data_IF_972896331791
#
_entry.id   IF_972896331791
#
_cell.length_a   1.000
_cell.length_b   1.000
_cell.length_c   1.000
_cell.angle_alpha   90.00
_cell.angle_beta   90.00
_cell.angle_gamma   90.00
#
_symmetry.space_group_name_H-M   'P 1'
#
loop_
_entity.id
_entity.type
_entity.pdbx_description
1 polymer ?
#
# COMPACT_ATOMS: atom_id res chain seq x y z
N UNK A 1 -27.48 30.63 21.02
CA UNK A 1 -27.18 31.55 19.56
C UNK A 1 -25.77 30.48 18.95
N UNK A 2 -25.75 30.03 17.75
CA UNK A 2 -25.15 29.29 16.87
C UNK A 2 -23.81 29.89 15.79
N UNK A 3 -22.54 29.92 16.13
CA UNK A 3 -21.68 30.06 15.22
C UNK A 3 -21.45 29.19 14.11
N UNK A 4 -20.86 29.76 12.43
CA UNK A 4 -19.79 29.47 11.99
C UNK A 4 -18.39 29.65 12.40
N UNK A 5 -17.55 28.62 12.67
CA UNK A 5 -16.29 28.82 12.68
C UNK A 5 -15.39 28.76 11.14
N UNK A 6 -14.58 29.56 10.98
CA UNK A 6 -13.77 29.39 9.49
C UNK A 6 -12.54 29.85 9.59
N UNK A 7 -11.70 28.84 9.36
CA UNK A 7 -10.17 29.25 9.50
C UNK A 7 -9.83 29.39 7.92
N UNK A 8 -8.73 30.66 7.82
CA UNK A 8 -8.53 30.77 6.22
C UNK A 8 -9.32 31.02 5.84
N UNK A 9 -10.82 31.28 5.91
CA UNK A 9 -12.27 31.18 4.99
C UNK A 9 -12.53 30.04 4.50
N UNK A 10 -12.26 28.89 4.90
CA UNK A 10 -12.85 27.57 5.12
C UNK A 10 -13.55 27.53 6.03
N UNK A 11 -14.91 27.04 5.98
CA UNK A 11 -15.84 26.67 7.17
C UNK A 11 -15.51 25.49 7.82
N UNK A 12 -14.71 25.66 9.48
CA UNK A 12 -14.55 24.03 9.82
C UNK A 12 -15.39 23.52 10.53
N UNK A 13 -16.91 24.09 11.01
CA UNK A 13 -17.54 23.41 11.84
C UNK A 13 -18.28 24.51 12.06
N UNK A 14 -19.55 24.41 13.23
CA UNK A 14 -20.67 24.88 13.67
C UNK A 14 -20.20 24.39 15.44
N UNK A 15 -20.39 25.58 16.17
CA UNK A 15 -20.92 25.65 17.56
C UNK A 15 -22.10 26.22 17.85
N UNK A 16 -22.27 25.50 19.07
CA UNK A 16 -23.54 26.45 20.02
C UNK A 16 -22.34 27.24 21.21
N UNK A 17 -23.00 28.43 21.44
CA UNK A 17 -22.66 28.94 22.56
C UNK A 17 -23.06 28.74 23.63
N UNK A 18 -22.83 28.05 24.34
CA UNK A 18 -23.34 27.31 25.29
C UNK A 18 -22.92 27.47 26.82
N UNK A 19 -21.68 28.08 26.51
CA UNK A 19 -20.30 28.21 27.71
C UNK A 19 -21.13 29.20 28.77
N UNK A 20 -21.24 29.65 29.65
CA UNK A 20 -21.59 30.58 30.88
C UNK A 20 -20.53 31.35 30.91
N UNK A 21 -20.32 32.75 30.80
CA UNK A 21 -19.51 33.84 31.54
C UNK A 21 -20.26 34.76 31.70
N UNK A 22 -19.86 34.76 33.35
CA UNK A 22 -20.70 35.64 34.56
C UNK A 22 -20.41 37.25 34.03
N UNK A 23 -18.90 37.68 33.49
CA UNK A 23 -19.01 38.93 33.13
C UNK A 23 -19.73 39.88 32.31
N UNK A 24 -20.11 39.08 31.18
CA UNK A 24 -21.01 39.23 30.06
C UNK A 24 -22.36 39.59 30.52
N UNK A 25 -22.90 38.82 31.62
CA UNK A 25 -24.41 38.98 32.02
C UNK A 25 -24.17 39.99 33.27
N UNK A 26 -23.33 40.25 34.22
CA UNK A 26 -22.92 41.38 34.71
C UNK A 26 -23.05 42.95 33.83
N UNK A 27 -22.53 42.66 32.52
CA UNK A 27 -22.48 44.29 32.06
C UNK A 27 -23.77 43.94 31.16
N UNK A 28 -24.24 43.21 31.65
CA UNK A 28 -25.96 43.31 30.61
C UNK A 28 -25.52 43.15 28.92
N UNK A 29 -24.32 42.58 28.68
CA UNK A 29 -24.46 42.22 26.91
C UNK A 29 -24.94 41.39 26.84
N UNK A 30 -25.12 39.85 27.40
CA UNK A 30 -25.90 38.90 27.34
C UNK A 30 -26.66 38.17 28.22
N UNK A 31 -27.21 36.98 28.41
CA UNK A 31 -27.69 36.30 29.06
C UNK A 31 -26.81 35.78 29.92
N UNK A 32 -25.48 35.79 29.67
CA UNK A 32 -24.54 35.09 30.28
C UNK A 32 -23.73 33.95 29.41
N UNK A 33 -25.04 33.50 28.05
CA UNK A 33 -24.37 31.91 27.48
C UNK A 33 -23.93 32.31 26.05
N UNK A 34 -22.94 32.98 26.45
CA UNK A 34 -22.58 33.41 24.49
C UNK A 34 -20.78 33.03 24.67
N UNK A 35 -20.26 31.86 25.47
CA UNK A 35 -19.35 31.19 25.21
C UNK A 35 -19.37 30.21 24.55
N UNK A 36 -18.24 29.45 23.95
CA UNK A 36 -18.10 28.31 22.81
C UNK A 36 -16.76 27.61 23.49
N UNK A 37 -16.42 26.09 23.39
CA UNK A 37 -15.09 25.76 23.15
C UNK A 37 -15.77 25.35 21.80
N UNK A 38 -14.33 24.73 21.40
CA UNK A 38 -14.28 24.47 19.42
C UNK A 38 -12.74 23.54 19.59
N UNK A 39 -12.64 22.16 18.97
CA UNK A 39 -11.27 21.68 19.10
C UNK A 39 -11.04 21.84 17.49
N UNK A 40 -9.55 22.89 17.57
CA UNK A 40 -9.36 23.10 16.36
C UNK A 40 -9.08 22.05 15.40
N UNK A 41 -9.40 21.71 14.35
CA UNK A 41 -8.77 20.76 13.39
C UNK A 41 -7.71 20.77 13.44
N UNK A 42 -7.09 19.42 12.92
CA UNK A 42 -5.52 18.54 13.42
C UNK A 42 -4.96 19.41 12.15
N UNK A 43 -5.17 19.83 10.67
CA UNK A 43 -4.91 20.18 9.50
C UNK A 43 -4.25 21.87 9.72
N UNK A 44 -4.88 22.29 10.56
CA UNK A 44 -4.45 23.88 10.96
C UNK A 44 -3.53 23.79 12.17
N UNK A 45 -2.81 22.87 12.74
CA UNK A 45 -1.76 22.75 14.26
C UNK A 45 -0.43 22.90 13.39
N UNK A 46 -0.23 23.88 12.36
CA UNK A 46 1.44 23.49 11.67
C UNK A 46 2.62 24.54 11.86
N UNK A 47 2.12 25.27 13.25
CA UNK A 47 2.84 26.13 13.74
C UNK A 47 2.83 27.27 12.93
N UNK A 48 1.91 27.28 12.03
CA UNK A 48 2.10 28.85 11.45
C UNK A 48 0.68 29.79 11.46
N UNK A 49 0.90 31.05 11.21
CA UNK A 49 -0.67 31.69 11.30
C UNK A 49 -1.82 31.29 11.05
N UNK A 50 -2.98 31.13 11.25
CA UNK A 50 -4.19 31.05 10.52
C UNK A 50 -4.97 32.36 11.06
N UNK A 51 -5.89 32.67 10.06
CA UNK A 51 -6.54 33.68 10.17
C UNK A 51 -8.13 32.64 10.59
N UNK A 52 -8.47 33.34 11.82
CA UNK A 52 -9.87 33.03 12.14
C UNK A 52 -11.11 33.87 11.83
N UNK A 53 -12.19 33.06 11.47
CA UNK A 53 -13.40 34.12 11.41
C UNK A 53 -14.75 33.29 12.37
N UNK A 54 -16.03 33.89 12.41
CA UNK A 54 -16.81 34.02 12.87
C UNK A 54 -17.73 34.34 12.60
N UNK A 55 -18.98 33.48 11.94
CA UNK A 55 -19.98 33.97 11.85
C UNK A 55 -21.42 33.87 12.34
N UNK A 56 -22.29 34.15 12.45
CA UNK A 56 -23.84 33.73 12.76
C UNK A 56 -24.04 33.03 11.80
N UNK A 57 -25.09 32.05 11.55
CA UNK A 57 -25.62 31.12 10.96
C UNK A 57 -26.54 31.80 10.10
N UNK A 58 -26.19 31.99 8.62
CA UNK A 58 -27.18 32.17 7.25
C UNK A 58 -26.92 33.76 7.29
N UNK A 59 -25.93 34.33 8.40
CA UNK A 59 -25.52 36.34 7.96
C UNK A 59 -24.22 35.66 7.50
N UNK A 60 -23.34 36.64 6.26
CA UNK A 60 -22.60 37.53 5.60
C UNK A 60 -21.97 37.85 6.35
N UNK A 61 -22.33 38.49 7.71
CA UNK A 61 -21.40 39.57 8.63
C UNK A 61 -20.44 38.56 9.73
N UNK A 62 -19.53 38.75 9.35
CA UNK A 62 -18.31 38.61 10.96
C UNK A 62 -18.50 39.48 11.98
N UNK A 63 -18.54 38.04 13.14
CA UNK A 63 -18.36 38.69 14.75
C UNK A 63 -17.67 39.49 14.40
N UNK A 64 -18.41 40.82 15.38
CA UNK A 64 -17.34 41.99 16.10
C UNK A 64 -16.08 41.22 17.40
N UNK A 65 -14.84 41.63 16.76
CA UNK A 65 -13.29 41.55 17.20
C UNK A 65 -12.65 40.11 16.26
N UNK A 66 -13.63 39.45 14.77
CA UNK A 66 -12.92 38.65 14.09
C UNK A 66 -13.21 39.55 13.12
N UNK A 67 -11.80 39.05 12.09
CA UNK A 67 -10.68 38.16 12.04
C UNK A 67 -9.79 38.04 13.37
N UNK A 68 -9.29 36.77 13.85
CA UNK A 68 -7.92 37.14 14.22
C UNK A 68 -6.62 35.96 13.57
N UNK A 69 -5.83 36.30 14.22
CA UNK A 69 -4.70 35.73 13.55
C UNK A 69 -4.46 35.26 14.97
N UNK A 70 -4.36 33.76 14.71
CA UNK A 70 -3.68 32.39 15.68
C UNK A 70 -2.80 31.74 15.42
N UNK A 71 -1.75 31.46 16.21
CA UNK A 71 -0.60 30.67 15.68
C UNK A 71 -0.69 28.96 16.32
N UNK A 72 -1.49 27.91 15.85
CA UNK A 72 -1.39 26.87 16.65
C UNK A 72 -0.19 26.28 16.68
N UNK A 73 0.17 26.16 17.78
CA UNK A 73 1.43 25.19 18.27
C UNK A 73 1.36 23.94 17.30
N UNK A 74 2.62 24.10 16.73
CA UNK A 74 3.72 22.85 16.06
C UNK A 74 3.48 21.84 16.65
N UNK A 75 2.67 20.74 15.76
CA UNK A 75 2.08 19.35 16.98
C UNK A 75 3.54 18.45 17.67
N UNK A 76 3.72 18.56 18.72
CA UNK A 76 4.43 17.58 19.65
C UNK A 76 4.66 16.24 19.42
N UNK A 77 3.67 15.55 18.42
CA UNK A 77 3.39 14.65 18.26
C UNK A 77 4.22 14.44 17.23
N UNK A 78 4.31 15.17 16.14
CA UNK A 78 4.92 14.87 15.03
C UNK A 78 6.48 14.06 15.56
N UNK A 79 6.89 14.85 16.29
CA UNK A 79 8.42 14.45 17.07
C UNK A 79 8.59 13.05 17.80
N UNK A 80 7.42 13.26 18.51
CA UNK A 80 7.24 11.78 19.37
C UNK A 80 7.12 10.45 18.45
N UNK A 81 6.44 10.84 17.14
CA UNK A 81 5.88 9.76 16.34
C UNK A 81 7.44 9.16 15.28
N UNK A 82 7.81 10.25 15.32
CA UNK A 82 9.15 10.09 14.32
C UNK A 82 10.11 9.48 15.32
N UNK A 83 10.59 9.92 16.45
CA UNK A 83 11.18 9.32 17.34
C UNK A 83 11.28 7.29 17.30
N UNK A 84 9.50 7.04 17.52
CA UNK A 84 8.66 6.22 17.67
C UNK A 84 9.28 4.99 16.76
N UNK A 85 9.05 5.71 15.46
CA UNK A 85 9.53 4.65 14.47
C UNK A 85 10.80 4.71 14.17
N UNK A 86 11.58 5.81 14.26
CA UNK A 86 13.11 5.79 14.12
C UNK A 86 13.41 4.40 14.73
N UNK A 87 13.08 4.31 16.05
CA UNK A 87 14.21 3.49 17.29
C UNK A 87 14.03 1.80 16.50
N UNK A 88 13.11 1.40 15.63
CA UNK A 88 13.08 0.02 15.11
C UNK A 88 14.24 0.04 14.18
N UNK A 89 14.83 0.85 13.70
CA UNK A 89 16.45 0.61 13.10
C UNK A 89 16.81 -0.23 13.93
N UNK A 90 17.62 -1.29 13.38
CA UNK A 90 18.51 -2.10 14.18
C UNK A 90 19.93 -1.31 14.55
N UNK A 91 20.56 -0.41 13.34
CA UNK A 91 21.65 0.34 13.62
C UNK A 91 21.51 1.52 14.57
N UNK A 92 20.52 2.04 15.46
CA UNK A 92 20.15 2.99 16.34
C UNK A 92 19.92 3.97 15.24
N UNK A 93 19.62 4.41 13.67
CA UNK A 93 19.82 5.38 13.22
C UNK A 93 20.70 5.35 11.74
N UNK A 94 20.35 6.07 10.82
CA UNK A 94 20.72 6.19 9.46
C UNK A 94 22.98 6.16 9.73
N UNK A 95 23.57 5.26 9.03
CA UNK A 95 24.93 5.56 8.64
C UNK A 95 25.23 7.35 8.05
N UNK A 96 26.23 7.53 8.34
CA UNK A 96 26.59 8.75 7.86
C UNK A 96 27.18 8.67 6.60
N UNK A 97 26.80 7.66 5.72
CA UNK A 97 26.80 7.58 4.11
C UNK A 97 25.36 7.72 3.67
N UNK A 98 24.38 6.88 4.73
CA UNK A 98 23.41 7.00 4.26
C UNK A 98 22.48 8.36 4.12
N UNK A 99 23.04 9.23 5.56
CA UNK A 99 22.38 10.47 5.98
C UNK A 99 23.11 11.40 5.09
N UNK A 100 24.26 11.00 4.45
CA UNK A 100 24.46 12.25 2.98
C UNK A 100 23.90 11.86 1.90
N UNK A 101 23.68 10.65 1.72
CA UNK A 101 22.96 10.30 0.32
C UNK A 101 21.17 10.41 0.58
N UNK A 102 20.43 10.72 1.58
CA UNK A 102 19.49 11.27 1.59
C UNK A 102 19.55 12.49 1.75
N UNK A 103 20.61 13.23 2.48
CA UNK A 103 20.66 14.81 2.28
C UNK A 103 20.90 15.08 0.75
N UNK A 104 21.45 14.61 0.24
CA UNK A 104 22.30 15.15 -1.27
C UNK A 104 20.68 14.91 -1.93
N UNK A 105 19.88 13.42 -1.80
CA UNK A 105 19.26 13.44 -3.37
C UNK A 105 18.01 14.62 -3.11
N UNK A 106 18.08 15.38 -1.93
CA UNK A 106 16.63 16.19 -1.57
C UNK A 106 17.22 17.47 -1.39
N UNK A 107 18.51 17.95 -1.09
CA UNK A 107 19.16 19.03 -1.52
C UNK A 107 19.67 19.74 -2.72
N UNK A 108 19.64 18.29 -3.54
CA UNK A 108 20.24 18.95 -5.16
C UNK A 108 18.86 18.75 -6.13
N UNK A 109 17.59 18.74 -5.47
CA UNK A 109 16.47 19.55 -6.35
C UNK A 109 15.66 18.44 -7.29
N UNK A 110 16.28 16.91 -7.54
CA UNK A 110 16.87 15.96 -8.47
C UNK A 110 15.11 14.90 -8.55
N UNK A 111 14.57 14.72 -7.21
CA UNK A 111 13.34 13.96 -6.79
C UNK A 111 12.36 14.05 -5.86
N UNK A 112 11.51 14.56 -6.11
CA UNK A 112 10.37 15.01 -5.96
C UNK A 112 9.56 14.25 -5.29
N UNK A 113 10.03 13.12 -6.00
CA UNK A 113 8.57 11.58 -5.42
C UNK A 113 9.81 10.65 -4.46
N UNK A 114 9.18 10.13 -3.77
CA UNK A 114 9.64 8.85 -2.77
C UNK A 114 9.03 7.93 -2.82
N UNK A 115 9.23 6.63 -2.68
CA UNK A 115 9.10 5.77 -2.47
C UNK A 115 9.36 4.97 -1.24
N UNK A 116 8.53 4.60 -0.71
CA UNK A 116 8.83 3.72 1.15
C UNK A 116 8.59 2.39 0.76
N UNK A 117 9.66 1.58 0.24
CA UNK A 117 9.31 0.11 -0.46
C UNK A 117 9.59 -0.64 1.01
N UNK A 118 8.91 -1.09 1.25
CA UNK A 118 9.15 -2.37 2.12
C UNK A 118 9.12 -4.28 1.90
N UNK A 119 10.00 -4.31 2.78
CA UNK A 119 10.53 -6.04 2.08
C UNK A 119 10.34 -6.60 3.57
N UNK A 120 10.34 -7.96 3.49
CA UNK A 120 10.62 -8.94 4.31
C UNK A 120 11.20 -9.94 3.56
N UNK A 121 11.88 -10.52 4.58
CA UNK A 121 12.83 -11.96 4.09
C UNK A 121 13.56 -12.68 5.21
N UNK A 122 13.80 -13.94 5.98
CA UNK A 122 14.94 -14.64 6.66
C UNK A 122 16.18 -14.06 6.88
N UNK A 123 16.66 -14.17 5.32
CA UNK A 123 17.45 -12.84 5.60
C UNK A 123 18.08 -11.93 5.64
N UNK A 124 18.99 -11.02 5.24
CA UNK A 124 19.27 -9.38 4.85
C UNK A 124 19.54 -9.23 3.48
N UNK A 125 19.27 -10.08 2.40
CA UNK A 125 19.03 -9.02 0.62
C UNK A 125 17.62 -9.80 0.35
N UNK A 126 17.32 -8.73 -0.53
CA UNK A 126 15.86 -8.57 -0.47
C UNK A 126 15.49 -9.23 -1.66
N UNK A 127 14.23 -10.20 -1.77
CA UNK A 127 14.06 -10.97 -2.91
C UNK A 127 14.18 -10.52 -4.38
N UNK A 128 14.46 -11.28 -5.58
CA UNK A 128 15.06 -10.42 -6.67
C UNK A 128 13.15 -10.13 -7.40
N UNK A 129 12.21 -10.24 -7.07
CA UNK A 129 10.91 -9.42 -7.27
C UNK A 129 10.95 -8.22 -6.96
N UNK A 130 11.63 -8.16 -5.59
CA UNK A 130 11.85 -6.36 -4.38
C UNK A 130 12.86 -6.06 -5.51
N UNK A 131 13.94 -6.38 -5.32
CA UNK A 131 14.84 -5.47 -6.36
C UNK A 131 14.53 -5.03 -7.90
N UNK A 132 13.63 -5.96 -8.91
CA UNK A 132 12.95 -5.36 -10.06
C UNK A 132 11.79 -4.47 -9.86
N UNK A 133 10.79 -4.49 -8.71
CA UNK A 133 9.78 -3.82 -8.28
C UNK A 133 11.02 -2.34 -8.24
N UNK A 134 11.84 -2.51 -7.28
CA UNK A 134 12.94 -1.08 -7.14
C UNK A 134 13.33 -0.37 -8.45
N UNK A 135 13.49 -1.48 -9.09
CA UNK A 135 14.28 -1.07 -10.09
C UNK A 135 13.43 0.23 -11.48
N UNK A 136 12.28 -0.31 -11.00
CA UNK A 136 11.07 -0.47 -11.91
C UNK A 136 10.37 1.40 -11.32
N UNK A 137 10.38 1.44 -10.07
CA UNK A 137 9.75 2.78 -9.26
C UNK A 137 11.15 3.84 -9.70
N UNK A 138 12.17 3.53 -9.50
CA UNK A 138 13.54 4.44 -9.87
C UNK A 138 13.32 4.94 -11.27
N UNK A 139 13.15 3.95 -12.19
CA UNK A 139 13.23 3.96 -13.72
C UNK A 139 11.72 5.17 -13.91
N UNK A 140 10.63 5.13 -13.23
CA UNK A 140 9.29 6.33 -13.06
C UNK A 140 9.69 7.30 -11.89
N UNK A 141 11.41 7.44 -11.82
CA UNK A 141 11.60 9.23 -11.30
C UNK A 141 11.75 9.06 -9.96
N UNK A 142 11.45 7.70 -9.28
CA UNK A 142 11.15 7.87 -7.64
C UNK A 142 12.41 7.80 -6.83
N UNK A 143 12.73 8.78 -5.59
CA UNK A 143 13.79 8.05 -4.86
C UNK A 143 13.03 7.30 -3.87
N UNK A 144 14.20 6.10 -4.55
CA UNK A 144 13.42 4.17 -3.07
C UNK A 144 14.43 4.11 -2.03
N UNK A 145 13.33 4.42 -1.04
CA UNK A 145 14.14 4.20 0.50
C UNK A 145 13.56 2.47 0.95
N UNK A 146 13.83 2.07 0.47
CA UNK A 146 13.96 0.57 1.15
C UNK A 146 13.99 -0.17 2.36
N UNK A 147 13.11 0.03 3.04
CA UNK A 147 12.74 -0.57 4.70
C UNK A 147 12.38 -1.66 4.55
N UNK A 148 13.98 -2.74 4.69
CA UNK A 148 13.50 -4.43 4.78
C UNK A 148 13.53 -4.61 6.89
N UNK A 149 12.40 -5.45 6.64
CA UNK A 149 12.45 -6.17 7.63
C UNK A 149 13.53 -7.22 7.95
N UNK A 150 14.04 -8.16 8.87
CA UNK A 150 14.55 -9.21 8.72
C UNK A 150 14.84 -9.96 9.86
N UNK A 151 14.63 -11.15 10.78
CA UNK A 151 15.08 -11.39 12.03
C UNK A 151 16.62 -11.74 11.99
N UNK A 152 17.34 -11.98 10.86
CA UNK A 152 18.90 -11.90 10.77
C UNK A 152 19.35 -10.29 10.53
N UNK A 153 18.47 -9.39 11.30
CA UNK A 153 19.07 -8.06 11.16
C UNK A 153 20.11 -7.70 12.36
N UNK A 154 19.88 -8.66 13.25
CA UNK A 154 20.41 -8.12 14.43
C UNK A 154 22.24 -8.86 14.50
N UNK A 155 22.33 -9.84 13.71
CA UNK A 155 23.32 -10.83 12.93
C UNK A 155 24.64 -10.01 12.34
N UNK A 156 23.63 -8.91 11.27
CA UNK A 156 24.14 -8.68 10.16
C UNK A 156 25.39 -7.17 10.25
N UNK A 157 26.46 -8.10 9.46
CA UNK A 157 27.81 -7.13 10.20
C UNK A 157 28.08 -6.50 8.90
N UNK A 158 27.06 -5.96 8.30
CA UNK A 158 27.37 -4.80 7.29
C UNK A 158 27.64 -5.10 5.51
N UNK A 159 27.92 -6.82 5.12
CA UNK A 159 28.56 -7.16 4.21
C UNK A 159 27.82 -7.05 2.56
N UNK A 160 27.64 -6.43 1.87
CA UNK A 160 27.38 -6.29 0.14
C UNK A 160 25.45 -7.05 -0.06
N UNK A 161 25.21 -5.69 0.47
CA UNK A 161 23.87 -6.06 0.23
C UNK A 161 23.29 -5.60 -0.81
N UNK A 162 22.35 -6.41 -1.39
CA UNK A 162 22.17 -6.64 -3.00
C UNK A 162 21.08 -5.35 -3.59
N UNK A 163 20.26 -4.80 -2.10
CA UNK A 163 19.30 -3.85 -2.85
C UNK A 163 19.52 -2.74 -4.11
N UNK A 164 18.81 -2.94 -4.71
CA UNK A 164 18.83 -1.82 -6.17
C UNK A 164 18.58 -0.20 -5.45
N UNK A 165 18.33 -0.08 -3.89
CA UNK A 165 17.38 0.83 -3.74
C UNK A 165 18.48 2.43 -3.57
N UNK A 166 17.89 3.55 -3.50
CA UNK A 166 18.56 4.56 -3.06
C UNK A 166 19.32 4.88 -2.15
N UNK A 167 18.52 3.92 -0.79
CA UNK A 167 18.83 3.95 0.40
C UNK A 167 17.87 2.73 0.61
N UNK A 168 19.36 2.04 1.97
CA UNK A 168 18.31 0.42 2.63
C UNK A 168 18.44 0.84 3.79
N UNK A 169 17.63 0.26 4.76
CA UNK A 169 18.08 0.22 6.10
C UNK A 169 17.11 -1.36 6.32
N UNK A 170 17.51 -1.92 7.62
CA UNK A 170 17.57 -3.21 8.09
C UNK A 170 16.66 -2.93 9.56
N UNK A 171 15.48 -2.98 9.77
CA UNK A 171 14.79 -2.86 10.84
C UNK A 171 14.76 -3.84 11.56
N UNK A 172 14.39 -4.08 12.70
CA UNK A 172 13.64 -5.47 13.50
C UNK A 172 12.06 -5.74 12.93
N UNK A 173 11.48 -7.04 12.66
CA UNK A 173 10.38 -7.30 12.42
C UNK A 173 9.44 -6.95 13.47
N UNK A 174 8.89 -5.74 13.48
CA UNK A 174 8.19 -4.61 14.59
C UNK A 174 7.27 -4.23 13.51
N UNK A 175 5.76 -4.75 13.80
CA UNK A 175 4.66 -3.42 13.41
C UNK A 175 3.98 -4.13 11.53
N UNK A 176 4.86 -5.28 11.21
CA UNK A 176 4.73 -5.77 9.73
C UNK A 176 4.92 -4.42 8.98
N UNK A 177 4.26 -4.42 8.06
CA UNK A 177 4.73 -3.49 6.82
C UNK A 177 3.93 -2.01 6.83
N UNK A 178 3.30 -1.50 7.83
CA UNK A 178 2.78 -0.39 8.04
C UNK A 178 4.09 0.10 9.49
N UNK A 179 4.29 -0.91 10.06
CA UNK A 179 5.70 -0.30 10.89
C UNK A 179 6.59 0.15 10.15
N UNK A 180 6.63 -0.64 9.09
CA UNK A 180 7.92 -0.58 8.02
C UNK A 180 7.81 0.89 7.45
N UNK A 181 6.88 1.04 6.66
CA UNK A 181 6.34 2.65 5.93
C UNK A 181 6.31 3.49 6.92
N UNK A 182 6.08 3.36 8.09
CA UNK A 182 5.83 4.76 9.14
C UNK A 182 7.73 5.37 9.72
N UNK A 183 8.53 3.68 9.42
CA UNK A 183 9.72 3.53 9.81
C UNK A 183 10.70 4.88 8.77
N UNK A 184 10.22 4.03 7.27
CA UNK A 184 10.83 5.29 6.30
C UNK A 184 10.13 6.29 6.18
N UNK A 185 9.00 6.66 6.46
CA UNK A 185 8.25 7.68 6.79
C UNK A 185 8.88 8.68 7.48
N UNK A 186 9.37 8.19 8.84
CA UNK A 186 9.99 9.27 9.80
C UNK A 186 11.74 9.58 9.47
N UNK A 187 12.01 8.57 8.44
CA UNK A 187 13.62 8.73 8.19
C UNK A 187 13.37 10.41 7.10
N UNK A 188 12.43 10.64 5.74
CA UNK A 188 12.31 11.41 5.11
C UNK A 188 11.11 12.68 5.54
N UNK A 189 10.48 12.36 6.97
CA UNK A 189 9.66 13.53 7.30
C UNK A 189 10.60 14.84 7.13
N UNK A 190 11.36 14.88 7.61
CA UNK A 190 12.74 16.29 7.72
C UNK A 190 12.69 17.01 6.05
N UNK A 191 11.94 16.14 5.06
CA UNK A 191 12.25 16.87 4.29
C UNK A 191 10.77 16.85 3.19
N UNK A 192 9.49 16.77 3.82
CA UNK A 192 8.02 16.54 3.57
C UNK A 192 8.11 17.74 2.79
N UNK A 193 8.25 18.90 3.23
CA UNK A 193 8.11 20.06 2.00
C UNK A 193 8.47 20.29 0.64
N UNK A 194 9.60 19.07 0.42
CA UNK A 194 10.12 19.59 -0.73
C UNK A 194 9.72 17.40 -1.90
N UNK A 195 8.94 16.69 -0.82
CA UNK A 195 8.32 15.65 -1.23
C UNK A 195 7.16 16.29 -2.11
N UNK A 196 6.62 16.09 -3.60
CA UNK A 196 5.37 16.11 -4.06
C UNK A 196 4.47 15.07 -4.51
N UNK A 197 5.39 13.96 -4.12
CA UNK A 197 4.57 12.33 -3.93
C UNK A 197 5.35 11.60 -2.98
N UNK A 198 4.84 10.74 -2.72
CA UNK A 198 5.14 9.99 -1.46
C UNK A 198 3.79 8.74 -1.60
N UNK A 199 4.84 7.43 -1.98
CA UNK A 199 4.13 5.95 -2.57
C UNK A 199 5.18 4.93 -1.16
N UNK A 200 3.53 4.60 -0.72
CA UNK A 200 4.04 3.43 0.19
C UNK A 200 3.89 2.05 -0.29
N UNK A 201 4.77 1.52 -1.00
CA UNK A 201 4.55 0.09 -1.49
C UNK A 201 5.61 -1.36 -0.40
N UNK A 202 5.08 -2.30 -0.49
CA UNK A 202 5.20 -3.38 -0.29
C UNK A 202 5.75 -4.79 -1.33
N UNK A 203 6.34 -6.06 -0.56
CA UNK A 203 6.05 -6.76 -1.55
C UNK A 203 5.69 -8.43 -1.35
N UNK A 204 4.65 -7.85 -0.44
CA UNK A 204 3.49 -8.85 -0.48
C UNK A 204 3.02 -9.53 -1.40
N UNK A 205 3.01 -8.62 -2.27
CA UNK A 205 2.55 -9.33 -3.89
C UNK A 205 3.90 -9.24 -4.55
N UNK A 206 3.60 -10.72 -5.59
CA UNK A 206 4.55 -10.61 -6.93
C UNK A 206 4.25 -9.58 -7.83
N UNK A 207 5.71 -9.36 -8.36
CA UNK A 207 5.17 -8.27 -9.85
C UNK A 207 6.35 -7.11 -9.70
N UNK A 208 6.30 -6.04 -10.77
CA UNK A 208 5.32 -5.90 -11.36
C UNK A 208 5.31 -6.87 -12.76
N UNK A 209 4.01 -7.61 -12.95
CA UNK A 209 3.75 -8.69 -14.36
C UNK A 209 3.23 -7.60 -15.37
N UNK A 210 2.74 -6.33 -15.34
CA UNK A 210 2.42 -5.51 -16.36
C UNK A 210 2.97 -4.28 -15.77
N UNK A 211 3.45 -3.53 -16.48
CA UNK A 211 4.31 -2.01 -16.82
C UNK A 211 3.58 -1.39 -15.58
N UNK A 212 4.36 -0.43 -14.43
CA UNK A 212 3.64 0.30 -13.54
C UNK A 212 3.48 2.00 -13.73
N UNK A 213 3.67 2.22 -15.36
CA UNK A 213 3.08 3.44 -15.40
C UNK A 213 2.11 3.90 -15.36
N UNK A 214 0.88 3.26 -15.79
CA UNK A 214 -0.19 3.23 -15.93
C UNK A 214 -0.95 3.56 -14.36
N UNK A 215 -0.60 3.16 -13.18
CA UNK A 215 -0.68 3.26 -12.05
C UNK A 215 -0.12 4.72 -11.29
N UNK A 216 1.13 4.62 -12.13
CA UNK A 216 2.33 6.17 -11.95
C UNK A 216 1.76 7.17 -12.29
N UNK A 217 0.84 7.42 -13.29
CA UNK A 217 -0.01 8.71 -14.06
C UNK A 217 -0.18 9.82 -12.74
N UNK A 218 0.22 10.82 -13.20
CA UNK A 218 0.07 12.47 -12.20
C UNK A 218 -1.28 12.19 -12.44
N UNK A 219 -2.35 12.46 -13.32
CA UNK A 219 -3.61 12.76 -13.50
C UNK A 219 -3.91 11.86 -11.95
N UNK A 220 -3.97 11.04 -11.30
CA UNK A 220 -4.53 10.13 -10.10
C UNK A 220 -3.79 11.04 -9.37
N UNK A 221 -3.02 11.69 -8.85
CA UNK A 221 -2.87 12.92 -7.62
C UNK A 221 -3.11 14.21 -8.02
N UNK A 222 -3.97 14.42 -9.39
CA UNK A 222 -4.25 15.35 -9.50
C UNK A 222 -5.99 15.99 -9.35
N UNK A 223 -6.34 14.43 -9.01
CA UNK A 223 -7.70 14.03 -8.87
C UNK A 223 -8.29 13.98 -7.32
N UNK A 224 -7.14 12.61 -7.07
CA UNK A 224 -7.18 12.36 -5.39
C UNK A 224 -6.35 13.00 -4.67
N UNK A 225 -6.46 13.38 -3.28
CA UNK A 225 -5.22 13.22 -2.59
C UNK A 225 -4.59 11.85 -1.62
N UNK A 226 -5.13 10.27 -1.77
CA UNK A 226 -4.86 9.23 -1.61
C UNK A 226 -5.43 8.51 -2.97
N UNK A 227 -4.13 7.56 -3.60
CA UNK A 227 -4.21 6.58 -4.73
C UNK A 227 -4.31 5.10 -4.19
N UNK A 228 -4.76 4.33 -4.74
CA UNK A 228 -4.23 2.69 -4.80
C UNK A 228 -4.92 2.16 -6.12
N UNK A 229 -4.34 1.23 -6.17
CA UNK A 229 -4.57 -0.18 -6.92
C UNK A 229 -5.87 -0.35 -7.05
N UNK A 230 -6.22 -0.75 -6.05
CA UNK A 230 -8.02 -1.29 -5.82
C UNK A 230 -8.62 -1.02 -4.30
N UNK A 231 -9.81 -0.70 -4.69
CA UNK A 231 -10.72 -0.81 -3.29
C UNK A 231 -10.90 -2.21 -3.03
N UNK A 232 -11.66 -2.18 -1.20
CA UNK A 232 -12.34 -3.81 -1.04
C UNK A 232 -13.44 -3.57 -0.05
N UNK A 233 -14.43 -4.17 -0.21
CA UNK A 233 -15.47 -3.99 0.78
C UNK A 233 -15.82 -4.82 1.88
N UNK A 234 -14.73 -5.49 1.99
CA UNK A 234 -14.52 -6.67 3.23
C UNK A 234 -14.66 -6.53 4.06
N UNK A 235 -15.40 -6.42 5.32
CA UNK A 235 -15.50 -5.42 6.43
C UNK A 235 -15.86 -4.45 6.74
N UNK A 236 -15.30 -3.75 5.55
CA UNK A 236 -15.62 -2.09 5.17
C UNK A 236 -14.62 -1.26 4.33
N UNK A 237 -15.60 -0.41 3.74
CA UNK A 237 -14.79 0.35 2.28
C UNK A 237 -13.02 0.96 2.54
N UNK A 238 -12.07 0.05 1.90
CA UNK A 238 -10.91 0.61 2.05
C UNK A 238 -10.05 -0.04 0.62
N UNK A 239 -8.79 1.23 0.71
CA UNK A 239 -7.69 0.43 0.02
C UNK A 239 -7.09 -0.66 0.21
N UNK A 240 -7.05 -1.77 -0.80
CA UNK A 240 -5.74 -2.79 -0.25
C UNK A 240 -4.46 -1.88 -0.47
N UNK A 241 -3.47 -2.14 0.85
CA UNK A 241 -2.54 -1.39 1.42
C UNK A 241 -1.20 -1.62 1.05
N UNK A 242 -0.98 -3.02 0.08
CA UNK A 242 0.41 -2.64 -0.67
C UNK A 242 0.80 -1.68 -1.84
N UNK A 243 -0.15 -0.66 -2.41
CA UNK A 243 0.36 0.23 -3.30
C UNK A 243 -0.55 1.54 -2.83
N UNK A 244 -0.02 2.31 -1.96
CA UNK A 244 -0.78 3.42 -1.78
C UNK A 244 0.46 4.97 -2.06
N UNK A 245 -0.37 6.02 -3.03
CA UNK A 245 -0.11 6.82 -3.24
C UNK A 245 -0.61 8.39 -2.31
N UNK A 246 0.32 8.97 -2.16
CA UNK A 246 -0.28 10.57 -1.15
C UNK A 246 0.22 11.65 -1.68
N UNK A 247 -0.25 12.20 -2.11
CA UNK A 247 -0.25 13.41 -2.85
C UNK A 247 0.62 14.63 -1.82
N UNK A 248 1.21 15.62 -2.28
CA UNK A 248 1.97 16.71 -1.89
C UNK A 248 0.83 17.48 -0.81
N UNK A 249 -0.53 17.58 -0.70
CA UNK A 249 -1.22 17.95 0.20
C UNK A 249 -1.57 16.87 1.64
N UNK A 250 -1.33 15.64 1.25
CA UNK A 250 -1.74 14.62 2.28
C UNK A 250 -0.12 14.99 3.10
N UNK A 251 1.09 15.41 2.61
CA UNK A 251 2.51 15.37 3.36
C UNK A 251 2.55 16.26 3.93
N UNK A 252 2.06 17.58 3.62
CA UNK A 252 2.03 18.82 4.27
C UNK A 252 0.43 18.91 5.09
N UNK A 253 -0.35 17.68 5.15
CA UNK A 253 -1.72 17.91 5.96
C UNK A 253 -0.89 17.39 7.42
N UNK A 254 -1.90 17.02 8.39
CA UNK A 254 -2.17 16.15 9.76
C UNK A 254 -2.52 15.04 9.48
N UNK A 255 -2.48 13.81 8.27
CA UNK A 255 -2.76 12.86 8.20
C UNK A 255 -2.42 12.05 8.51
N UNK A 256 -1.00 12.09 7.98
CA UNK A 256 -0.01 11.21 8.15
C UNK A 256 0.76 10.76 9.47
N UNK A 257 0.85 12.06 10.17
CA UNK A 257 1.30 12.54 11.23
C UNK A 257 0.11 11.75 12.51
N UNK A 258 -1.71 11.91 12.52
CA UNK A 258 -2.56 11.03 12.77
C UNK A 258 -2.12 10.29 12.65
N UNK A 259 -2.35 9.34 12.19
CA UNK A 259 -1.98 8.19 11.38
C UNK A 259 -0.60 7.17 12.05
N UNK A 260 0.04 7.77 12.22
CA UNK A 260 1.07 7.20 12.48
C UNK A 260 1.14 6.88 14.34
N UNK A 261 0.35 8.33 14.99
CA UNK A 261 0.32 8.32 16.13
C UNK A 261 0.06 7.37 16.97
N UNK A 262 -1.41 7.22 16.05
CA UNK A 262 -2.41 6.17 16.48
C UNK A 262 -2.05 4.61 16.22
N UNK A 263 -1.10 4.62 15.02
CA UNK A 263 -1.36 3.35 14.68
C UNK A 263 -0.57 2.10 15.81
N UNK A 264 -1.59 1.03 16.08
CA UNK A 264 -0.87 0.08 16.96
C UNK A 264 0.31 -0.93 16.74
N UNK A 265 1.30 -0.51 17.34
CA UNK A 265 2.52 -1.59 16.79
C UNK A 265 1.78 -2.88 17.45
N UNK A 266 1.65 -4.22 16.67
CA UNK A 266 1.17 -5.40 17.34
C UNK A 266 1.67 -6.05 16.33
N UNK A 267 1.37 -7.54 16.60
CA UNK A 267 1.95 -8.84 16.09
C UNK A 267 0.68 -9.38 15.24
N UNK A 268 -0.81 -8.95 15.99
CA UNK A 268 -1.83 -9.70 15.31
C UNK A 268 -2.31 -9.14 13.99
N UNK A 269 -2.17 -9.80 12.98
CA UNK A 269 -3.01 -9.38 11.77
C UNK A 269 -4.17 -8.88 11.70
N UNK A 270 -5.49 -9.18 12.51
CA UNK A 270 -6.56 -9.14 12.43
C UNK A 270 -6.61 -7.32 12.75
N UNK A 271 -6.04 -6.98 13.96
CA UNK A 271 -5.33 -5.45 14.05
C UNK A 271 -4.89 -4.87 13.14
N UNK A 272 -3.42 -5.16 12.47
CA UNK A 272 -3.46 -4.47 10.99
C UNK A 272 -4.15 -4.42 10.17
N UNK A 273 -5.06 -5.50 9.82
CA UNK A 273 -6.06 -5.34 8.19
C UNK A 273 -7.14 -3.69 9.32
N UNK A 274 -7.20 -3.92 10.52
CA UNK A 274 -8.27 -3.06 11.35
C UNK A 274 -7.70 -1.86 11.62
N UNK A 275 -6.95 -1.42 11.79
CA UNK A 275 -5.99 0.08 12.42
C UNK A 275 -4.91 0.27 11.14
N UNK A 276 -4.53 -0.55 10.17
CA UNK A 276 -3.71 -0.56 9.12
C UNK A 276 -4.67 0.10 7.61
N UNK A 277 -5.43 -1.27 7.28
CA UNK A 277 -5.81 -0.85 5.59
C UNK A 277 -6.85 -0.46 5.96
N UNK A 278 -8.05 -0.27 6.89
CA UNK A 278 -9.30 -0.08 7.51
C UNK A 278 -9.33 1.49 7.69
N UNK A 279 -8.54 1.09 8.97
CA UNK A 279 -7.91 2.44 9.89
C UNK A 279 -7.23 3.65 8.65
N UNK A 280 -6.41 2.96 7.45
CA UNK A 280 -6.08 4.49 6.62
C UNK A 280 -7.19 4.91 6.31
N UNK A 281 -7.98 4.21 5.29
CA UNK A 281 -8.77 4.19 4.37
C UNK A 281 -9.99 5.04 5.20
N UNK A 282 -10.22 4.99 6.20
CA UNK A 282 -11.43 5.64 7.29
C UNK A 282 -11.17 7.00 7.83
N UNK A 283 -9.70 7.19 7.96
CA UNK A 283 -8.90 8.21 8.33
C UNK A 283 -9.06 8.95 7.64
N UNK A 284 -8.47 8.82 6.70
CA UNK A 284 -8.45 9.77 5.46
C UNK A 284 -9.76 10.38 4.99
N UNK A 285 -11.23 9.63 5.14
CA UNK A 285 -12.07 10.28 4.92
C UNK A 285 -12.81 11.08 6.05
N UNK A 286 -12.39 10.70 7.17
CA UNK A 286 -12.39 11.35 8.60
C UNK A 286 -12.19 12.86 8.24
N UNK A 287 -10.90 13.40 7.73
CA UNK A 287 -10.13 14.56 7.66
C UNK A 287 -10.36 15.11 6.49
N UNK A 288 -11.24 14.15 5.71
CA UNK A 288 -11.81 14.96 4.33
C UNK A 288 -11.20 14.78 3.01
N UNK A 289 -10.22 13.72 3.12
CA UNK A 289 -9.52 13.88 1.79
C UNK A 289 -10.05 12.78 0.77
N UNK A 290 -9.89 12.91 -0.26
CA UNK A 290 -10.61 12.31 -1.61
C UNK A 290 -9.78 11.27 -1.88
N UNK A 291 -10.20 9.79 -1.92
CA UNK A 291 -9.30 8.40 -1.99
C UNK A 291 -9.86 8.05 -3.34
N UNK A 292 -9.30 7.37 -4.26
CA UNK A 292 -9.21 7.01 -5.10
C UNK A 292 -8.34 5.98 -5.63
N UNK A 293 -8.69 4.98 -6.51
CA UNK A 293 -8.11 3.67 -6.81
C UNK A 293 -8.03 3.47 -8.09
N UNK A 294 -7.00 2.81 -9.25
CA UNK A 294 -6.60 2.65 -10.13
C UNK A 294 -8.02 2.10 -11.02
N UNK A 295 -8.84 0.19 -10.24
CA UNK A 295 -9.78 0.09 -10.65
C UNK A 295 -10.64 -0.43 -9.25
N UNK A 296 -11.80 -0.13 -9.34
CA UNK A 296 -13.10 0.06 -8.15
C UNK A 296 -13.56 -1.44 -8.26
N UNK A 297 -13.79 -2.37 -7.36
CA UNK A 297 -14.28 -3.63 -6.90
C UNK A 297 -15.82 -3.47 -8.25
N UNK A 298 -16.40 -2.80 -7.97
CA UNK A 298 -17.34 -2.91 -8.87
C UNK A 298 -17.25 -3.00 -10.22
N UNK A 299 -16.47 -2.56 -10.65
CA UNK A 299 -15.99 -2.35 -12.10
C UNK A 299 -15.18 -3.99 -12.71
N UNK A 300 -14.65 -4.51 -11.70
CA UNK A 300 -13.73 -5.50 -11.82
C UNK A 300 -15.10 -6.87 -11.46
N UNK A 301 -15.82 -6.57 -10.72
CA UNK A 301 -16.99 -7.85 -10.62
C UNK A 301 -17.39 -7.76 -11.60
N UNK A 302 -18.01 -6.71 -12.33
CA UNK A 302 -19.23 -6.41 -13.43
C UNK A 302 -18.20 -7.36 -14.70
N UNK A 303 -17.39 -6.77 -14.74
CA UNK A 303 -16.40 -7.70 -15.96
C UNK A 303 -16.00 -8.94 -15.54
N UNK A 304 -15.68 -9.41 -14.39
CA UNK A 304 -16.09 -11.03 -14.57
C UNK A 304 -16.86 -11.48 -14.62
N UNK A 305 -18.57 -10.96 -14.35
CA UNK A 305 -20.03 -11.55 -14.89
C UNK A 305 -19.99 -12.15 -16.26
N UNK A 306 -19.39 -10.77 -16.89
CA UNK A 306 -19.57 -10.95 -18.10
C UNK A 306 -18.67 -12.21 -18.87
N UNK A 307 -17.32 -12.09 -18.16
CA UNK A 307 -16.52 -13.29 -18.65
C UNK A 307 -16.98 -14.43 -17.94
N UNK A 308 -17.52 -14.70 -16.84
CA UNK A 308 -17.60 -15.97 -16.15
C UNK A 308 -17.46 -17.26 -16.90
N UNK A 309 -18.45 -17.51 -17.91
CA UNK A 309 -19.08 -18.45 -18.91
C UNK A 309 -17.20 -18.92 -19.74
N UNK A 310 -16.58 -17.66 -20.00
CA UNK A 310 -15.23 -18.16 -20.61
C UNK A 310 -14.34 -18.95 -19.82
N UNK A 311 -14.34 -17.94 -18.55
CA UNK A 311 -13.77 -18.69 -17.80
C UNK A 311 -13.68 -19.78 -16.72
N UNK A 312 -14.91 -20.19 -17.02
CA UNK A 312 -15.19 -21.49 -16.57
C UNK A 312 -14.85 -22.76 -17.13
N UNK A 313 -15.71 -22.22 -18.52
CA UNK A 313 -15.35 -23.15 -19.99
C UNK A 313 -13.69 -23.40 -20.09
N UNK A 314 -12.73 -22.46 -19.75
CA UNK A 314 -11.33 -22.73 -19.66
C UNK A 314 -10.92 -23.37 -18.91
N UNK A 315 -11.24 -22.80 -17.80
CA UNK A 315 -11.05 -24.16 -16.33
C UNK A 315 -11.61 -25.08 -16.51
N UNK A 316 -12.40 -25.61 -17.10
CA UNK A 316 -12.91 -26.98 -16.98
C UNK A 316 -12.25 -27.65 -18.47
N UNK A 317 -12.27 -27.20 -19.45
CA UNK A 317 -11.39 -27.53 -20.08
C UNK A 317 -9.88 -28.07 -19.69
N UNK A 318 -9.08 -27.25 -19.27
CA UNK A 318 -7.70 -27.10 -18.63
C UNK A 318 -7.76 -28.74 -17.32
N UNK A 319 -8.38 -28.66 -17.14
CA UNK A 319 -8.74 -29.93 -15.91
C UNK A 319 -9.13 -31.37 -17.13
N UNK A 320 -10.02 -31.30 -17.49
CA UNK A 320 -10.07 -32.44 -18.77
C UNK A 320 -9.30 -32.73 -19.27
N UNK A 321 -8.41 -31.73 -20.16
CA UNK A 321 -7.06 -32.20 -20.82
C UNK A 321 -6.09 -32.85 -20.02
N UNK A 322 -5.70 -32.84 -18.54
CA UNK A 322 -5.33 -33.38 -17.94
C UNK A 322 -5.70 -34.47 -17.26
N UNK A 323 -6.44 -34.86 -17.99
CA UNK A 323 -7.07 -36.22 -17.46
C UNK A 323 -7.74 -36.72 -16.14
N UNK A 324 -8.35 -35.26 -15.25
CA UNK A 324 -8.85 -35.32 -13.92
C UNK A 324 -10.40 -35.01 -14.27
N UNK A 325 -10.93 -35.71 -15.24
CA UNK A 325 -12.19 -35.41 -15.96
C UNK A 325 -13.25 -35.25 -14.35
N UNK A 326 -12.83 -36.52 -13.46
CA UNK A 326 -13.82 -36.25 -12.20
C UNK A 326 -13.68 -34.71 -11.60
N UNK A 327 -12.41 -34.09 -11.72
CA UNK A 327 -13.14 -32.70 -11.16
C UNK A 327 -13.27 -31.33 -11.80
N UNK A 328 -13.92 -31.80 -12.51
CA UNK A 328 -14.78 -30.93 -13.75
C UNK A 328 -16.12 -30.50 -13.01
N UNK A 329 -16.45 -31.38 -12.66
CA UNK A 329 -18.29 -30.75 -11.92
C UNK A 329 -18.26 -30.20 -10.63
N UNK A 330 -16.79 -30.44 -9.72
CA UNK A 330 -16.38 -29.73 -8.55
C UNK A 330 -15.88 -27.71 -9.11
N UNK A 331 -14.72 -28.49 -10.05
CA UNK A 331 -14.85 -26.94 -11.26
C UNK A 331 -15.82 -26.03 -10.96
N UNK A 332 -16.69 -26.56 -11.88
CA UNK A 332 -18.24 -26.30 -11.99
C UNK A 332 -19.22 -25.55 -11.02
N UNK A 333 -19.09 -26.32 -9.80
CA UNK A 333 -19.74 -26.15 -8.65
C UNK A 333 -19.52 -24.90 -8.32
N UNK A 334 -18.00 -24.87 -7.74
CA UNK A 334 -17.27 -23.95 -7.10
C UNK A 334 -17.46 -22.25 -8.23
N UNK A 335 -17.79 -22.22 -9.53
CA UNK A 335 -17.84 -21.21 -10.36
C UNK A 335 -19.01 -20.78 -9.83
N UNK A 336 -20.53 -21.59 -10.05
CA UNK A 336 -21.82 -20.97 -9.76
C UNK A 336 -21.94 -20.58 -8.33
N UNK A 337 -21.29 -21.11 -6.91
CA UNK A 337 -21.19 -20.40 -5.75
C UNK A 337 -20.59 -19.26 -5.81
N UNK A 338 -19.07 -19.12 -6.81
CA UNK A 338 -18.86 -17.55 -6.66
C UNK A 338 -19.62 -16.98 -7.68
N UNK A 339 -20.41 -17.34 -8.21
CA UNK A 339 -21.31 -16.36 -9.43
C UNK A 339 -22.20 -15.69 -8.58
N UNK A 340 -22.59 -16.86 -7.57
CA UNK A 340 -24.46 -16.69 -6.75
C UNK A 340 -23.66 -15.46 -5.80
N UNK A 341 -22.48 -15.22 -5.52
CA UNK A 341 -21.81 -14.60 -3.82
C UNK A 341 -21.75 -13.28 -4.68
N UNK A 342 -21.58 -13.38 -5.69
CA UNK A 342 -20.92 -12.08 -6.85
C UNK A 342 -22.31 -11.30 -7.21
N UNK A 343 -23.01 -12.24 -7.66
CA UNK A 343 -25.01 -11.34 -8.21
C UNK A 343 -25.36 -10.89 -6.76
N UNK A 344 -25.02 -11.84 -6.20
CA UNK A 344 -25.87 -11.20 -4.29
C UNK A 344 -25.29 -10.10 -3.66
N UNK A 345 -23.78 -9.71 -4.25
CA UNK A 345 -23.30 -8.65 -3.74
C UNK A 345 -22.19 -8.58 -2.47
N UNK A 346 -22.47 -10.16 -2.01
CA UNK A 346 -21.36 -10.74 -1.11
C UNK A 346 -19.72 -10.24 -1.05
N UNK A 347 -18.98 -9.56 0.04
CA UNK A 347 -17.84 -8.66 -0.28
C UNK A 347 -16.97 -9.63 -0.06
N UNK A 348 -16.58 -9.75 -1.64
CA UNK A 348 -15.47 -10.84 -1.91
C UNK A 348 -14.32 -9.94 -1.93
N UNK A 349 -12.81 -10.38 -1.62
CA UNK A 349 -11.32 -9.83 -2.25
C UNK A 349 -11.36 -10.22 -3.48
N UNK A 350 -10.84 -8.74 -4.32
CA UNK A 350 -11.00 -8.53 -5.65
C UNK A 350 -9.62 -9.15 -6.08
N UNK A 351 -8.87 -9.30 -5.33
CA UNK A 351 -7.70 -9.63 -5.65
C UNK A 351 -7.35 -11.39 -5.50
N UNK A 352 -8.42 -11.61 -4.95
CA UNK A 352 -8.50 -13.14 -4.80
C UNK A 352 -9.63 -13.52 -6.40
N UNK A 353 -10.60 -13.34 -5.73
CA UNK A 353 -11.52 -14.06 -6.04
C UNK A 353 -12.00 -13.37 -8.33
N UNK A 354 -11.14 -12.61 -8.14
CA UNK A 354 -11.19 -11.53 -10.25
C UNK A 354 -9.96 -11.38 -10.19
N UNK A 355 -9.13 -11.80 -9.71
CA UNK A 355 -7.68 -12.06 -9.93
C UNK A 355 -7.10 -12.07 -11.86
N UNK A 356 -7.83 -12.79 -12.03
CA UNK A 356 -7.98 -13.79 -13.78
C UNK A 356 -8.29 -11.85 -14.26
N UNK A 357 -9.82 -11.77 -13.98
CA UNK A 357 -9.89 -10.33 -14.60
C UNK A 357 -9.16 -9.14 -14.22
N UNK A 358 -8.58 -8.81 -13.23
CA UNK A 358 -7.30 -8.07 -13.04
C UNK A 358 -6.25 -7.76 -14.25
N UNK A 359 -5.68 -9.41 -14.50
CA UNK A 359 -4.63 -9.64 -15.47
C UNK A 359 -5.17 -9.39 -16.37
N UNK A 360 -6.23 -9.85 -17.26
CA UNK A 360 -6.18 -10.10 -18.61
C UNK A 360 -7.01 -8.72 -18.84
N UNK A 361 -7.85 -8.03 -18.12
CA UNK A 361 -8.31 -7.35 -18.68
C UNK A 361 -8.38 -5.66 -18.42
N UNK A 362 -7.65 -5.30 -17.33
CA UNK A 362 -7.10 -4.34 -16.71
C UNK A 362 -6.00 -3.94 -16.35
N UNK A 363 -4.82 -5.45 -16.81
CA UNK A 363 -3.15 -5.03 -16.69
C UNK A 363 -2.99 -4.79 -15.36
N UNK A 364 -3.72 -5.02 -14.54
CA UNK A 364 -3.28 -4.91 -13.11
C UNK A 364 -2.00 -5.59 -12.27
N UNK A 365 -0.79 -4.82 -11.88
CA UNK A 365 0.43 -4.87 -12.33
C UNK A 365 0.88 -6.43 -10.87
N UNK A 366 0.16 -6.50 -10.00
CA UNK A 366 0.38 -7.53 -9.06
C UNK A 366 -0.54 -8.55 -8.77
N UNK A 367 0.51 -9.61 -8.22
CA UNK A 367 -0.56 -10.70 -7.82
C UNK A 367 -0.05 -11.17 -6.45
N UNK A 368 -0.65 -11.86 -5.55
CA UNK A 368 -0.50 -11.98 -4.12
C UNK A 368 0.45 -13.27 -3.68
N UNK A 369 0.94 -13.18 -3.19
CA UNK A 369 2.53 -14.62 -2.97
C UNK A 369 1.91 -15.53 -2.59
N UNK A 370 0.61 -15.33 -1.80
CA UNK A 370 -0.42 -16.95 -1.30
C UNK A 370 -0.72 -17.01 -2.44
N UNK A 371 -1.22 -16.64 -3.28
CA UNK A 371 -2.03 -17.24 -4.89
C UNK A 371 -0.96 -17.40 -5.50
N UNK A 372 0.25 -17.94 -5.67
CA UNK A 372 1.38 -18.58 -6.41
C UNK A 372 1.41 -20.19 -5.01
N UNK A 373 1.70 -19.58 -4.19
CA UNK A 373 2.07 -21.39 -3.35
C UNK A 373 0.90 -22.31 -2.94
N UNK A 374 -0.40 -21.78 -2.55
CA UNK A 374 -1.54 -22.29 -2.68
C UNK A 374 -2.80 -21.50 -2.69
N UNK A 375 -3.85 -22.35 -2.76
CA UNK A 375 -5.53 -21.74 -3.39
C UNK A 375 -6.07 -21.48 -1.66
N UNK A 376 -5.78 -20.57 -1.00
CA UNK A 376 -6.61 -19.98 0.30
C UNK A 376 -8.20 -20.10 0.37
N UNK A 377 -8.54 -19.57 -0.74
CA UNK A 377 -10.49 -19.51 -1.08
C UNK A 377 -10.74 -20.62 -1.69
N UNK A 378 -10.20 -21.23 -2.56
CA UNK A 378 -10.52 -22.36 -3.39
C UNK A 378 -11.31 -21.89 -4.65
N UNK A 379 -10.49 -20.66 -4.95
CA UNK A 379 -10.45 -20.39 -6.46
C UNK A 379 -10.41 -21.89 -7.82
N UNK A 380 -11.48 -21.96 -8.71
CA UNK A 380 -11.99 -22.79 -9.39
C UNK A 380 -10.73 -22.93 -10.48
N UNK A 381 -9.92 -21.83 -10.64
CA UNK A 381 -8.97 -21.98 -12.37
C UNK A 381 -7.81 -21.38 -11.49
N UNK A 382 -7.56 -21.99 -10.08
CA UNK A 382 -6.35 -21.85 -9.47
C UNK A 382 -5.04 -22.09 -10.39
N UNK A 383 -4.96 -23.06 -10.86
CA UNK A 383 -3.73 -24.10 -11.46
C UNK A 383 -3.96 -23.34 -13.15
N UNK A 384 -4.47 -22.22 -13.53
CA UNK A 384 -4.24 -21.76 -14.67
C UNK A 384 -3.11 -20.19 -14.17
N UNK A 385 -3.23 -19.79 -13.39
CA UNK A 385 -2.22 -19.10 -12.73
C UNK A 385 -1.12 -18.92 -13.58
N UNK A 386 -0.29 -19.78 -12.83
CA UNK A 386 1.20 -19.97 -13.98
C UNK A 386 1.22 -19.50 -15.42
N UNK A 387 0.16 -20.17 -15.94
CA UNK A 387 0.14 -19.69 -17.49
C UNK A 387 -0.22 -18.96 -17.89
N UNK A 388 -1.32 -18.22 -17.51
CA UNK A 388 -1.58 -17.15 -17.64
C UNK A 388 -0.38 -15.84 -17.26
N UNK A 389 0.21 -15.43 -16.43
CA UNK A 389 0.62 -15.16 -15.83
C UNK A 389 2.26 -14.87 -16.68
N UNK A 390 2.59 -16.55 -16.96
CA UNK A 390 3.87 -16.42 -17.42
C UNK A 390 4.06 -16.05 -19.17
N UNK A 391 2.93 -16.20 -19.66
CA UNK A 391 2.44 -15.48 -21.08
C UNK A 391 2.28 -13.91 -20.90
N UNK A 392 2.53 -13.44 -19.68
CA UNK A 392 2.66 -11.95 -19.95
C UNK A 392 3.80 -11.68 -19.16
N UNK A 393 4.70 -12.05 -18.88
CA UNK A 393 6.19 -11.82 -18.11
C UNK A 393 6.83 -12.89 -18.13
N UNK A 394 8.03 -12.82 -18.78
CA UNK A 394 9.08 -13.90 -18.80
C UNK A 394 9.86 -14.03 -17.16
N UNK A 395 9.92 -12.92 -16.64
CA UNK A 395 10.29 -12.64 -15.14
C UNK A 395 9.75 -13.40 -14.38
N UNK A 396 8.43 -13.49 -14.41
CA UNK A 396 7.43 -13.96 -13.86
C UNK A 396 7.91 -15.26 -13.38
N UNK A 397 8.37 -16.27 -14.68
CA UNK A 397 8.47 -17.77 -14.30
C UNK A 397 9.33 -17.82 -13.75
N UNK A 398 10.67 -16.85 -13.41
CA UNK A 398 11.82 -17.20 -12.53
C UNK A 398 11.47 -17.07 -11.05
N UNK A 399 10.90 -15.66 -11.02
CA UNK A 399 10.24 -15.31 -9.20
C UNK A 399 9.44 -16.76 -8.42
N UNK A 400 8.60 -17.27 -9.67
CA UNK A 400 7.83 -18.08 -8.90
C UNK A 400 8.42 -19.35 -8.15
N UNK A 401 9.56 -19.74 -9.47
CA UNK A 401 10.62 -20.76 -9.28
C UNK A 401 11.20 -20.30 -8.01
N UNK A 402 11.97 -19.30 -7.56
CA UNK A 402 12.62 -18.79 -6.11
C UNK A 402 12.05 -18.76 -5.68
N UNK A 403 10.66 -18.20 -5.54
CA UNK A 403 9.39 -18.41 -4.05
C UNK A 403 8.89 -19.53 -4.20
N UNK A 404 8.94 -20.75 -4.85
CA UNK A 404 8.96 -22.05 -4.23
C UNK A 404 10.19 -22.74 -3.75
N UNK A 405 10.97 -22.33 -4.38
CA UNK A 405 12.54 -22.79 -3.44
C UNK A 405 12.75 -22.27 -2.11
N UNK A 406 12.52 -21.21 -1.97
CA UNK A 406 12.61 -20.48 -0.90
C UNK A 406 11.72 -21.03 0.47
N UNK A 407 10.52 -21.92 -0.25
CA UNK A 407 9.31 -21.83 0.54
C UNK A 407 9.10 -23.74 0.36
N UNK A 408 10.22 -24.30 -0.12
CA UNK A 408 9.89 -25.81 -0.04
C UNK A 408 9.71 -26.64 0.68
N UNK A 409 9.55 -26.48 2.10
CA UNK A 409 9.06 -27.16 2.99
C UNK A 409 7.37 -26.60 3.53
N UNK A 410 6.99 -25.90 2.49
CA UNK A 410 5.50 -25.48 3.26
C UNK A 410 4.48 -25.60 1.29
N UNK A 411 4.94 -26.35 0.42
CA UNK A 411 4.68 -26.78 -0.92
C UNK A 411 4.41 -27.89 -1.14
N UNK A 412 2.96 -28.89 -0.76
CA UNK A 412 2.83 -30.26 -0.56
C UNK A 412 3.05 -30.14 -2.32
N UNK A 413 4.02 -31.35 -2.36
CA UNK A 413 4.37 -31.97 -3.44
C UNK A 413 3.85 -32.52 -4.63
N UNK A 414 2.20 -32.92 -4.03
CA UNK A 414 0.98 -33.31 -4.56
C UNK A 414 0.22 -32.35 -5.14
N UNK A 415 0.51 -30.86 -4.52
CA UNK A 415 -0.51 -30.08 -5.45
C UNK A 415 -0.09 -28.62 -6.14
N UNK A 416 1.48 -28.87 -6.00
CA UNK A 416 1.99 -27.56 -7.08
C UNK A 416 1.50 -27.86 -8.73
N UNK A 417 1.55 -27.56 -9.29
CA UNK A 417 1.31 -27.21 -10.93
C UNK A 417 2.65 -26.91 -11.40
N UNK A 418 3.39 -26.51 -10.69
CA UNK A 418 5.21 -26.19 -11.18
C UNK A 418 5.69 -27.55 -11.40
N UNK A 419 5.32 -28.70 -11.16
CA UNK A 419 6.10 -29.84 -10.87
C UNK A 419 6.65 -30.42 -12.50
N UNK A 420 5.61 -30.05 -13.43
CA UNK A 420 5.51 -30.15 -14.72
C UNK A 420 6.24 -28.84 -15.70
N UNK A 421 6.85 -27.97 -15.01
CA UNK A 421 7.13 -26.52 -15.52
C UNK A 421 8.78 -26.88 -15.45
N UNK A 422 9.41 -27.83 -14.84
CA UNK A 422 11.12 -28.01 -14.82
C UNK A 422 11.31 -28.65 -15.75
N UNK A 423 11.03 -28.84 -17.15
CA UNK A 423 11.41 -29.50 -18.50
C UNK A 423 12.31 -30.01 -18.67
N UNK A 424 12.70 -31.15 -18.95
CA UNK A 424 14.14 -32.03 -19.05
C UNK A 424 14.85 -31.56 -19.71
N UNK A 425 16.43 -31.58 -18.80
CA UNK A 425 17.53 -31.08 -19.62
C UNK A 425 18.31 -32.13 -21.00
N UNK A 426 17.77 -31.31 -22.34
CA UNK A 426 17.96 -31.22 -23.64
C UNK A 426 19.25 -32.39 -23.60
N UNK A 427 19.23 -33.97 -23.66
CA UNK A 427 20.85 -34.64 -23.84
C UNK A 427 21.12 -33.83 -25.22
N UNK A 428 22.23 -33.21 -25.08
CA UNK A 428 22.82 -32.83 -26.39
C UNK A 428 23.67 -34.54 -26.26
N UNK A 429 23.25 -34.96 -27.21
CA UNK A 429 23.94 -36.28 -27.33
C UNK A 429 24.85 -35.84 -28.83
N UNK A 430 26.30 -35.89 -28.44
CA UNK A 430 27.66 -35.52 -29.30
C UNK A 430 27.43 -36.65 -30.40
N UNK A 431 27.55 -36.95 -31.65
CA UNK A 431 27.55 -38.28 -32.31
C UNK A 431 28.98 -38.84 -32.52
N UNK A 432 29.32 -40.04 -31.69
CA UNK A 432 30.56 -40.84 -32.17
C UNK A 432 31.68 -41.05 -33.46
N UNK A 433 32.67 -40.48 -33.82
CA UNK A 433 32.94 -40.62 -35.12
C UNK A 433 34.09 -41.29 -34.73
N UNK A 434 34.12 -42.78 -35.06
CA UNK A 434 35.19 -43.76 -35.06
C UNK A 434 36.63 -42.81 -35.60
N UNK A 435 37.89 -43.36 -35.52
CA UNK A 435 38.55 -43.24 -36.11
C UNK A 435 39.74 -43.58 -35.55
N UNK A 436 40.22 -45.20 -36.29
CA UNK A 436 41.21 -46.49 -35.75
C UNK A 436 42.42 -46.03 -36.08
N UNK A 437 43.58 -45.34 -35.95
CA UNK A 437 44.73 -46.16 -35.86
C UNK A 437 45.26 -46.38 -34.36
N UNK A 438 45.91 -47.16 -33.88
CA UNK A 438 46.57 -47.83 -34.86
C UNK A 438 48.42 -48.06 -33.67
N UNK A 439 48.60 -48.39 -32.74
CA UNK A 439 50.16 -48.80 -32.55
C UNK A 439 49.62 -50.62 -31.75
N UNK A 440 50.27 -51.24 -32.09
CA UNK A 440 50.78 -52.90 -31.53
C UNK A 440 50.08 -53.71 -31.89
#
# INVERSE_FOLDING_TARGET
MQLEILIDGTSVGMVRCSEFRQDLKDRDISDGFAAFKFAIPHGYRDGRAHRIDLRHRGEDGVVVGAPRKVIFGADERARKWVKRFRSYIVQGGPTNAQRVRLNSAFLGGARHKVAVMVGYTSGIDPAASSNRLIDELRANGFFVLHVHASPAADTATSWEITSSADAYFLKHNVGYDFGSWLTGLAMVWKFREQIDELLFVNDSNLGPVHALRPALAPSHLDRHDIFGLIDNFDTAHHLQSYFVRFSRKVLQGNFLPAFAAQYPITADKSEIVKHGEIGLSQMARDFGLDVGCLVDTDTVRRTWIRKYDSYRTDAIRAVCDTGFSAIAEDTYNRFEEIKTATVRGVALNPTHYYRRTLFEEFQFPFVKRDLILRNPVDIPDWHLIPTVLSAKSREFGNWVFELATDNAGLVPLSASPFAAMGDTPARIDAPLSENKKGQV
#
